data_IF_275660168986
#
_entry.id   IF_275660168986
#
_cell.length_a   1.000
_cell.length_b   1.000
_cell.length_c   1.000
_cell.angle_alpha   90.00
_cell.angle_beta   90.00
_cell.angle_gamma   90.00
#
_symmetry.space_group_name_H-M   'P 1'
#
loop_
_entity.id
_entity.type
_entity.pdbx_description
1 polymer ?
#
# COMPACT_ATOMS: atom_id res chain seq x y z
N UNK A 1 -40.89 13.17 -26.95
CA UNK A 1 -41.53 12.74 -26.59
C UNK A 1 -41.72 11.66 -27.94
N UNK A 2 -41.67 10.64 -27.70
CA UNK A 2 -41.33 9.11 -28.60
C UNK A 2 -42.09 7.79 -27.83
N UNK A 3 -43.26 7.23 -28.16
CA UNK A 3 -43.62 6.07 -27.36
C UNK A 3 -43.98 4.67 -28.63
N UNK A 4 -43.57 3.75 -27.85
CA UNK A 4 -43.56 2.17 -28.80
C UNK A 4 -43.53 1.45 -27.51
N UNK A 5 -45.06 1.47 -27.56
CA UNK A 5 -45.94 0.21 -28.02
C UNK A 5 -45.21 -1.79 -28.02
N UNK A 6 -46.17 -1.97 -27.01
CA UNK A 6 -46.31 -3.29 -26.33
C UNK A 6 -46.97 -4.13 -27.69
N UNK A 7 -46.39 -5.76 -27.94
CA UNK A 7 -46.82 -6.44 -28.88
C UNK A 7 -47.16 -7.89 -28.43
N UNK A 8 -48.37 -8.29 -27.75
CA UNK A 8 -48.77 -9.71 -27.14
C UNK A 8 -49.10 -10.16 -28.14
N UNK A 9 -48.82 -11.69 -28.62
CA UNK A 9 -49.46 -12.66 -29.28
C UNK A 9 -49.45 -13.67 -28.61
N UNK A 10 -50.49 -14.59 -28.22
CA UNK A 10 -51.30 -15.95 -27.58
C UNK A 10 -51.21 -16.90 -28.38
N UNK A 11 -51.00 -17.44 -27.94
CA UNK A 11 -51.48 -19.40 -28.01
C UNK A 11 -52.07 -19.91 -29.23
N UNK A 12 -51.30 -20.72 -29.98
CA UNK A 12 -51.80 -22.43 -29.56
C UNK A 12 -51.28 -23.18 -30.33
N UNK A 13 -50.55 -24.85 -29.91
CA UNK A 13 -50.73 -25.77 -31.44
C UNK A 13 -50.62 -26.69 -29.93
N UNK A 14 -52.18 -27.82 -29.79
CA UNK A 14 -52.36 -28.68 -28.39
C UNK A 14 -52.20 -30.26 -29.37
N UNK A 15 -51.20 -30.97 -28.67
CA UNK A 15 -51.63 -32.50 -29.27
C UNK A 15 -51.12 -33.34 -29.69
N UNK A 16 -50.64 -34.82 -28.81
CA UNK A 16 -49.85 -35.60 -29.28
C UNK A 16 -48.50 -35.30 -28.98
N UNK A 17 -47.81 -35.86 -27.22
CA UNK A 17 -48.75 -37.38 -26.81
C UNK A 17 -48.22 -38.43 -27.39
N UNK A 18 -47.15 -39.10 -27.03
CA UNK A 18 -46.76 -40.66 -26.37
C UNK A 18 -45.02 -40.12 -25.82
N UNK A 19 -44.85 -41.36 -25.49
CA UNK A 19 -43.90 -42.22 -24.78
C UNK A 19 -42.54 -42.24 -24.93
N UNK A 20 -41.81 -41.12 -24.09
CA UNK A 20 -39.93 -41.82 -23.35
C UNK A 20 -40.00 -40.18 -22.41
N UNK A 21 -40.64 -40.45 -21.40
CA UNK A 21 -40.84 -39.88 -20.07
C UNK A 21 -40.54 -40.97 -19.24
N UNK A 22 -40.03 -41.58 -18.64
CA UNK A 22 -39.72 -42.60 -18.09
C UNK A 22 -39.40 -42.21 -16.64
N UNK A 23 -39.75 -42.03 -15.75
CA UNK A 23 -39.53 -42.04 -14.16
C UNK A 23 -38.45 -41.70 -13.95
N UNK A 24 -38.23 -40.07 -13.66
CA UNK A 24 -37.73 -39.90 -12.52
C UNK A 24 -38.29 -38.46 -12.28
N UNK A 25 -39.23 -38.92 -11.20
CA UNK A 25 -40.04 -37.91 -10.01
C UNK A 25 -38.75 -38.45 -9.25
N UNK A 26 -38.17 -37.30 -8.98
CA UNK A 26 -37.20 -37.03 -7.50
C UNK A 26 -37.95 -36.53 -6.68
N UNK A 27 -39.35 -37.37 -5.95
CA UNK A 27 -40.15 -36.79 -4.71
C UNK A 27 -39.18 -37.68 -3.51
N UNK A 28 -38.29 -38.08 -3.77
CA UNK A 28 -37.11 -38.32 -2.65
C UNK A 28 -37.65 -36.87 -1.31
N UNK A 29 -38.63 -37.27 -0.34
CA UNK A 29 -38.28 -36.57 0.37
C UNK A 29 -37.41 -36.21 1.67
N UNK A 30 -37.13 -35.19 2.51
CA UNK A 30 -35.89 -34.90 2.99
C UNK A 30 -35.48 -36.24 3.36
N UNK A 31 -34.64 -36.66 3.46
CA UNK A 31 -34.26 -38.02 4.17
C UNK A 31 -34.21 -38.33 5.87
N UNK A 32 -35.05 -39.04 5.87
CA UNK A 32 -34.94 -39.21 7.26
C UNK A 32 -33.73 -39.27 8.12
N UNK A 33 -32.92 -38.31 8.60
CA UNK A 33 -31.62 -38.33 9.24
C UNK A 33 -32.54 -38.66 11.02
N UNK A 34 -31.93 -39.67 11.47
CA UNK A 34 -32.55 -40.69 12.67
C UNK A 34 -31.06 -39.45 13.49
N UNK A 35 -31.79 -39.51 14.65
CA UNK A 35 -30.80 -38.83 15.69
C UNK A 35 -29.34 -39.34 15.53
N UNK A 36 -29.21 -40.10 15.51
CA UNK A 36 -27.99 -41.35 15.78
C UNK A 36 -26.88 -40.69 14.50
N UNK A 37 -27.82 -40.64 13.68
CA UNK A 37 -26.65 -39.61 11.72
C UNK A 37 -26.45 -38.71 12.16
N UNK A 38 -27.70 -37.50 12.82
CA UNK A 38 -27.17 -36.37 13.34
C UNK A 38 -26.21 -36.31 13.93
N UNK A 39 -25.99 -36.97 15.00
CA UNK A 39 -24.99 -36.73 16.22
C UNK A 39 -23.31 -37.09 15.69
N UNK A 40 -23.45 -37.91 14.85
CA UNK A 40 -22.12 -38.65 14.04
C UNK A 40 -22.05 -37.22 12.94
N UNK A 41 -22.93 -37.08 12.36
CA UNK A 41 -22.49 -35.82 11.29
C UNK A 41 -22.31 -34.73 12.13
N UNK A 42 -22.46 -34.24 13.60
CA UNK A 42 -22.33 -33.01 14.79
C UNK A 42 -20.59 -33.18 14.57
N UNK A 43 -20.65 -34.59 15.34
CA UNK A 43 -18.94 -34.85 15.76
C UNK A 43 -17.95 -34.77 14.77
N UNK A 44 -18.03 -35.23 13.72
CA UNK A 44 -17.52 -35.04 11.74
C UNK A 44 -17.24 -33.99 11.77
N UNK A 45 -18.25 -32.36 11.82
CA UNK A 45 -18.16 -31.38 11.66
C UNK A 45 -16.97 -30.15 12.27
N UNK A 46 -17.06 -31.06 13.84
CA UNK A 46 -16.07 -30.11 15.22
C UNK A 46 -14.91 -31.02 14.35
N UNK A 47 -14.87 -32.23 14.51
CA UNK A 47 -13.16 -32.78 14.15
C UNK A 47 -12.68 -31.73 13.26
N UNK A 48 -13.28 -31.97 11.47
CA UNK A 48 -13.42 -31.61 10.13
C UNK A 48 -12.97 -29.98 10.82
N UNK A 49 -13.74 -29.20 11.29
CA UNK A 49 -13.89 -27.61 11.44
C UNK A 49 -12.43 -27.35 12.19
N UNK A 50 -12.06 -28.21 13.90
CA UNK A 50 -10.47 -27.98 14.42
C UNK A 50 -9.11 -28.73 13.20
N UNK A 51 -9.55 -29.26 12.45
CA UNK A 51 -8.30 -30.21 11.44
C UNK A 51 -8.36 -29.11 10.20
N UNK A 52 -9.53 -28.06 9.49
CA UNK A 52 -9.10 -27.22 8.69
C UNK A 52 -8.69 -26.02 9.27
N UNK A 53 -8.89 -25.82 10.57
CA UNK A 53 -7.63 -24.24 10.97
C UNK A 53 -6.39 -24.75 11.65
N UNK A 54 -6.30 -26.12 11.91
CA UNK A 54 -4.94 -26.73 11.89
C UNK A 54 -4.05 -26.71 10.56
N UNK A 55 -4.45 -26.84 9.34
CA UNK A 55 -4.09 -27.11 7.90
C UNK A 55 -3.95 -25.65 7.43
N UNK A 56 -4.83 -24.84 7.81
CA UNK A 56 -4.78 -23.56 7.42
C UNK A 56 -3.62 -22.54 7.89
N UNK A 57 -3.53 -22.69 9.64
CA UNK A 57 -1.95 -22.34 10.40
C UNK A 57 -0.66 -23.20 9.89
N UNK A 58 -0.60 -24.54 9.19
CA UNK A 58 0.30 -24.68 8.48
C UNK A 58 0.41 -24.24 7.35
N UNK A 59 -0.13 -24.22 6.11
CA UNK A 59 -0.43 -23.18 5.25
C UNK A 59 0.53 -21.64 4.96
N UNK A 60 -0.41 -21.11 5.99
CA UNK A 60 0.37 -19.73 6.76
C UNK A 60 1.81 -20.02 7.30
N UNK A 61 2.34 -21.02 7.29
CA UNK A 61 3.62 -21.01 8.14
C UNK A 61 4.37 -21.14 6.91
N UNK A 62 3.79 -22.18 5.53
CA UNK A 62 4.70 -22.42 4.74
C UNK A 62 5.07 -21.18 4.01
N UNK A 63 3.42 -20.39 4.00
CA UNK A 63 3.75 -18.97 2.88
C UNK A 63 4.94 -18.55 3.45
N UNK A 64 4.91 -18.22 4.90
CA UNK A 64 6.35 -17.50 5.76
C UNK A 64 7.55 -18.31 5.11
N UNK A 65 7.79 -19.59 6.10
CA UNK A 65 9.01 -19.98 5.43
C UNK A 65 9.23 -19.94 3.05
N UNK A 66 8.67 -20.06 2.36
CA UNK A 66 8.66 -19.45 1.27
C UNK A 66 9.31 -18.19 1.17
N UNK A 67 8.33 -17.27 2.18
CA UNK A 67 8.87 -15.65 1.80
C UNK A 67 10.84 -15.78 2.43
N UNK A 68 10.81 -16.70 3.60
CA UNK A 68 12.42 -16.50 3.74
C UNK A 68 13.31 -17.04 2.95
N UNK A 69 12.84 -18.27 2.29
CA UNK A 69 13.93 -18.98 1.13
C UNK A 69 14.22 -18.11 0.17
N UNK A 70 12.81 -17.13 -0.51
CA UNK A 70 13.05 -16.02 -1.36
C UNK A 70 13.85 -14.83 -1.19
N UNK A 71 13.71 -14.84 0.02
CA UNK A 71 14.69 -13.45 0.84
C UNK A 71 16.07 -13.73 0.71
N UNK A 72 16.41 -14.71 1.17
CA UNK A 72 17.98 -16.03 1.19
C UNK A 72 18.24 -15.78 -0.07
N UNK A 73 17.48 -16.45 -0.96
CA UNK A 73 17.83 -16.31 -2.70
C UNK A 73 17.88 -15.27 -3.39
N UNK A 74 17.79 -14.33 -2.96
CA UNK A 74 17.48 -12.81 -3.51
C UNK A 74 19.04 -11.96 -2.85
N UNK A 75 19.11 -12.29 -1.46
CA UNK A 75 20.27 -12.05 -0.94
C UNK A 75 21.49 -12.73 -1.57
N UNK A 76 21.31 -13.98 -2.15
CA UNK A 76 22.63 -15.07 -2.36
C UNK A 76 23.06 -14.57 -4.09
N UNK A 77 21.50 -14.22 -4.82
CA UNK A 77 21.77 -13.71 -6.18
C UNK A 77 22.17 -12.50 -6.23
N UNK A 78 21.70 -11.22 -5.34
CA UNK A 78 22.30 -9.66 -5.37
C UNK A 78 23.98 -9.90 -4.89
N UNK A 79 24.70 -10.77 -4.36
CA UNK A 79 26.03 -11.02 -4.23
C UNK A 79 26.21 -11.31 -5.54
N UNK A 80 27.78 -10.40 -5.73
CA UNK A 80 29.13 -10.98 -7.03
C UNK A 80 28.89 -12.43 -6.75
N UNK A 81 29.00 -13.21 -8.02
CA UNK A 81 29.26 -14.25 -8.06
C UNK A 81 30.56 -14.48 -7.15
N UNK A 82 30.58 -15.95 -6.77
CA UNK A 82 32.08 -16.34 -5.29
C UNK A 82 33.17 -16.01 -6.16
N UNK A 83 32.95 -16.67 -7.40
CA UNK A 83 34.54 -16.67 -8.30
C UNK A 83 35.04 -14.88 -8.57
N UNK A 84 33.88 -14.11 -8.83
CA UNK A 84 34.41 -12.96 -9.16
C UNK A 84 35.19 -12.49 -7.49
N UNK A 85 34.46 -12.75 -6.07
CA UNK A 85 34.96 -12.06 -4.86
C UNK A 85 36.65 -12.82 -5.04
N UNK A 86 36.69 -13.99 -5.10
CA UNK A 86 37.67 -14.71 -5.24
C UNK A 86 39.01 -14.31 -6.26
N UNK A 87 38.54 -13.83 -7.28
CA UNK A 87 39.36 -12.81 -7.91
C UNK A 87 39.88 -11.56 -7.76
N UNK A 88 39.28 -11.07 -6.65
CA UNK A 88 39.61 -10.04 -6.34
C UNK A 88 40.73 -9.98 -4.82
N UNK A 89 40.26 -10.58 -3.98
CA UNK A 89 41.12 -11.48 -3.18
C UNK A 89 42.74 -11.66 -3.51
N UNK A 90 42.38 -12.83 -4.74
CA UNK A 90 44.14 -12.85 -5.33
C UNK A 90 44.58 -11.93 -5.92
N UNK A 91 43.62 -11.11 -6.75
CA UNK A 91 44.44 -9.58 -6.91
C UNK A 91 44.91 -8.80 -6.03
N UNK A 92 44.71 -8.64 -4.77
CA UNK A 92 44.93 -8.42 -3.61
C UNK A 92 46.38 -8.53 -3.50
N UNK A 93 46.15 -10.00 -3.26
CA UNK A 93 47.27 -11.11 -2.42
C UNK A 93 49.00 -10.83 -3.82
N UNK A 94 48.74 -10.40 -4.93
CA UNK A 94 50.07 -10.18 -5.88
C UNK A 94 51.01 -8.15 -5.07
N UNK A 95 51.65 -8.43 -5.00
CA UNK A 95 52.11 -7.43 -4.31
C UNK A 95 52.82 -6.35 -5.94
N UNK A 96 52.89 -5.60 -5.47
CA UNK A 96 52.98 -4.77 -6.80
C UNK A 96 54.20 -4.55 -6.69
N UNK A 97 55.38 -5.01 -8.04
CA UNK A 97 56.64 -4.35 -8.35
C UNK A 97 56.76 -3.37 -8.86
N UNK A 98 57.19 -2.19 -8.28
CA UNK A 98 57.55 -0.83 -8.63
C UNK A 98 59.20 -1.35 -8.57
N UNK A 99 59.89 -0.70 -9.77
CA UNK A 99 61.14 -0.11 -10.07
C UNK A 99 61.16 1.30 -9.31
N UNK A 100 62.29 1.14 -8.30
CA UNK A 100 62.86 2.37 -7.96
C UNK A 100 63.66 2.95 -8.85
N UNK A 101 63.18 4.37 -8.79
CA UNK A 101 64.75 5.59 -8.56
C UNK A 101 64.40 6.71 -7.42
N UNK A 102 65.41 6.39 -6.67
CA UNK A 102 65.77 7.67 -5.59
C UNK A 102 65.06 9.59 -5.71
N UNK A 103 65.32 9.86 -4.53
CA UNK A 103 65.52 11.53 -4.48
C UNK A 103 65.36 11.52 -2.82
N UNK A 104 66.24 11.87 -1.90
CA UNK A 104 65.63 12.39 -0.33
C UNK A 104 65.62 13.62 -0.10
N UNK A 105 64.13 13.27 0.90
CA UNK A 105 64.49 13.89 2.06
C UNK A 105 64.90 15.86 2.09
N UNK A 106 63.28 16.64 2.65
CA UNK A 106 63.45 16.98 4.11
C UNK A 106 62.45 18.41 3.92
N UNK A 107 61.69 18.04 4.84
CA UNK A 107 60.79 19.07 5.29
C UNK A 107 61.60 20.37 6.00
N UNK A 108 60.96 22.18 5.64
CA UNK A 108 60.33 22.20 7.00
C UNK A 108 59.42 24.00 6.36
N UNK A 109 58.15 23.73 6.92
CA UNK A 109 57.46 25.03 7.91
C UNK A 109 57.25 26.41 6.90
N UNK A 110 55.59 26.06 6.76
CA UNK A 110 54.69 27.25 6.64
C UNK A 110 55.13 28.46 7.00
N UNK A 111 54.89 29.62 6.05
CA UNK A 111 54.01 30.64 5.77
C UNK A 111 53.18 30.76 4.75
N UNK A 112 51.81 31.16 5.36
CA UNK A 112 50.38 31.84 4.33
C UNK A 112 50.69 33.10 3.98
N UNK A 113 50.60 33.11 2.92
CA UNK A 113 49.95 34.33 2.10
C UNK A 113 48.65 33.89 0.54
N UNK A 114 47.63 34.60 1.30
CA UNK A 114 46.46 34.44 0.34
C UNK A 114 46.78 35.40 -1.01
N UNK A 115 46.39 34.34 -2.39
CA UNK A 115 46.05 34.78 -3.66
C UNK A 115 45.70 33.69 -4.35
N UNK A 116 44.15 33.98 -4.44
CA UNK A 116 43.52 32.93 -5.28
C UNK A 116 43.38 33.64 -6.62
N UNK A 117 44.40 33.17 -7.29
CA UNK A 117 43.87 33.07 -8.95
C UNK A 117 42.94 32.45 -9.64
N UNK A 118 41.97 33.29 -10.58
CA UNK A 118 40.76 33.05 -11.21
C UNK A 118 41.28 31.28 -11.85
N UNK A 119 41.02 30.40 -11.08
CA UNK A 119 40.75 29.32 -11.97
C UNK A 119 39.26 28.61 -12.61
N UNK A 120 38.87 29.63 -13.82
CA UNK A 120 38.05 29.50 -14.92
C UNK A 120 37.67 27.77 -14.91
N UNK A 121 36.61 27.26 -14.24
CA UNK A 121 35.84 26.30 -14.30
C UNK A 121 35.82 25.89 -15.79
N UNK A 122 35.79 24.47 -16.55
CA UNK A 122 35.18 24.31 -17.79
C UNK A 122 33.96 24.73 -18.06
N UNK A 123 33.79 25.95 -18.79
CA UNK A 123 32.55 26.17 -19.51
C UNK A 123 31.99 24.90 -20.08
N UNK A 124 31.08 23.87 -19.34
CA UNK A 124 30.09 23.20 -19.58
C UNK A 124 29.03 23.61 -20.59
N UNK A 125 29.02 23.19 -22.08
CA UNK A 125 28.30 23.26 -23.14
C UNK A 125 26.87 23.97 -22.76
N UNK A 126 26.69 25.12 -22.99
CA UNK A 126 25.48 26.24 -23.28
C UNK A 126 24.88 25.52 -24.17
N UNK A 127 23.72 24.68 -24.55
CA UNK A 127 23.33 24.28 -25.81
C UNK A 127 22.08 23.22 -25.18
N UNK A 128 20.98 23.52 -23.88
CA UNK A 128 20.39 22.40 -24.09
C UNK A 128 19.66 22.65 -24.96
N UNK A 129 19.80 22.17 -26.62
CA UNK A 129 18.77 22.04 -27.48
C UNK A 129 17.38 21.75 -27.43
N UNK A 130 16.15 22.26 -27.19
CA UNK A 130 14.83 21.17 -26.97
C UNK A 130 14.05 21.87 -28.25
N UNK A 131 14.11 20.80 -29.41
CA UNK A 131 13.15 20.63 -30.29
C UNK A 131 11.74 20.44 -29.71
N UNK A 132 10.87 21.39 -29.60
CA UNK A 132 9.32 21.00 -29.57
C UNK A 132 8.79 21.43 -30.78
N UNK A 133 7.91 20.48 -31.24
CA UNK A 133 6.50 20.83 -32.40
C UNK A 133 5.56 21.72 -31.46
N UNK A 134 5.28 23.20 -32.55
CA UNK A 134 4.56 23.86 -31.54
C UNK A 134 3.30 23.32 -31.72
N UNK A 135 2.64 22.19 -32.07
CA UNK A 135 1.29 21.68 -32.26
C UNK A 135 1.78 20.50 -31.21
N UNK A 136 2.60 20.30 -30.93
CA UNK A 136 2.41 19.21 -29.53
C UNK A 136 2.39 19.76 -27.85
N UNK A 137 2.43 20.95 -27.67
CA UNK A 137 2.57 21.94 -26.85
C UNK A 137 0.76 22.09 -25.74
N UNK A 138 0.20 22.60 -26.96
CA UNK A 138 -1.40 23.22 -26.80
C UNK A 138 -2.47 21.80 -27.08
N UNK A 139 -2.10 21.13 -28.64
CA UNK A 139 -3.50 20.65 -28.60
C UNK A 139 -3.03 19.22 -28.02
N UNK A 140 -1.91 18.40 -27.77
CA UNK A 140 -2.10 18.13 -26.68
C UNK A 140 -2.18 17.71 -25.49
N UNK A 141 -2.29 18.80 -25.11
CA UNK A 141 -2.37 19.35 -23.50
C UNK A 141 -4.12 19.78 -23.13
N UNK A 142 -4.77 19.86 -24.51
CA UNK A 142 -6.35 20.00 -24.87
C UNK A 142 -7.33 18.76 -24.80
N UNK A 143 -6.42 17.98 -25.33
CA UNK A 143 -6.81 16.38 -25.69
C UNK A 143 -6.85 15.60 -24.75
N UNK A 144 -5.31 15.74 -23.75
CA UNK A 144 -5.43 15.25 -22.28
C UNK A 144 -6.22 15.45 -21.41
N UNK A 145 -6.22 16.38 -21.52
CA UNK A 145 -7.41 17.41 -20.21
C UNK A 145 -8.81 16.52 -20.81
N UNK A 146 -9.07 16.28 -21.86
CA UNK A 146 -10.48 15.81 -22.52
C UNK A 146 -10.26 14.15 -22.12
N UNK A 147 -9.50 13.80 -22.15
CA UNK A 147 -9.10 11.94 -21.70
C UNK A 147 -8.52 12.02 -20.07
N UNK A 148 -8.02 12.82 -19.57
CA UNK A 148 -8.39 12.98 -17.61
C UNK A 148 -9.65 13.42 -17.66
N UNK A 149 -10.51 13.98 -17.80
CA UNK A 149 -11.92 14.16 -17.40
C UNK A 149 -12.45 13.40 -17.81
N UNK A 150 -13.12 12.49 -18.70
CA UNK A 150 -13.28 11.56 -19.59
C UNK A 150 -13.04 10.22 -18.47
N UNK A 151 -11.62 10.55 -17.62
CA UNK A 151 -11.51 9.16 -16.76
C UNK A 151 -12.00 9.41 -15.42
N UNK A 152 -11.89 11.02 -15.34
CA UNK A 152 -12.39 11.09 -13.75
C UNK A 152 -13.69 10.69 -13.90
N UNK A 153 -14.90 12.01 -14.74
CA UNK A 153 -16.33 11.17 -14.66
C UNK A 153 -16.76 9.74 -14.37
N UNK A 154 -15.85 8.94 -15.11
CA UNK A 154 -16.36 7.46 -15.71
C UNK A 154 -15.83 6.72 -14.02
N UNK A 155 -14.65 7.18 -13.53
CA UNK A 155 -14.30 6.16 -12.73
C UNK A 155 -14.15 6.58 -11.34
N UNK A 156 -14.14 8.60 -11.31
CA UNK A 156 -13.69 9.08 -9.98
C UNK A 156 -15.12 10.17 -9.54
N UNK A 157 -16.07 10.16 -10.71
CA UNK A 157 -17.28 10.82 -10.85
C UNK A 157 -18.21 10.65 -9.63
N UNK A 158 -19.23 11.58 -9.26
CA UNK A 158 -20.26 11.07 -8.43
C UNK A 158 -21.05 9.99 -8.59
N UNK A 159 -20.78 9.27 -7.59
CA UNK A 159 -21.90 7.76 -7.46
C UNK A 159 -20.70 6.51 -7.97
N UNK A 160 -19.44 6.74 -7.15
CA UNK A 160 -18.21 5.88 -7.19
C UNK A 160 -17.54 6.43 -6.04
N UNK A 161 -17.20 4.92 -4.98
CA UNK A 161 -16.65 5.50 -4.13
C UNK A 161 -14.73 5.20 -4.46
N UNK A 162 -14.61 5.30 -5.88
CA UNK A 162 -13.24 5.26 -5.46
C UNK A 162 -12.32 6.79 -5.79
N UNK A 163 -11.23 7.24 -5.23
CA UNK A 163 -10.74 8.29 -5.29
C UNK A 163 -9.51 8.03 -5.93
N UNK A 164 -8.89 9.20 -6.49
CA UNK A 164 -7.51 9.01 -7.11
C UNK A 164 -6.16 8.95 -6.19
N UNK A 165 -5.28 8.16 -6.62
CA UNK A 165 -4.14 8.70 -5.34
C UNK A 165 -3.51 9.38 -4.96
N UNK A 166 -3.93 10.59 -5.97
CA UNK A 166 -3.40 11.75 -5.82
C UNK A 166 -4.41 12.87 -4.14
N UNK A 167 -5.54 12.10 -4.81
CA UNK A 167 -6.38 12.70 -3.46
C UNK A 167 -6.18 11.94 -2.25
N UNK A 168 -6.13 11.09 -2.63
CA UNK A 168 -6.26 9.70 -0.88
C UNK A 168 -4.83 10.14 -0.63
N UNK A 169 -3.74 10.84 -0.82
CA UNK A 169 -2.54 11.11 -0.38
C UNK A 169 -2.50 12.68 0.31
N UNK A 170 -3.47 13.41 -0.55
CA UNK A 170 -3.30 14.71 -0.33
C UNK A 170 -3.29 15.11 1.31
N UNK A 171 -2.53 16.12 1.47
CA UNK A 171 -2.99 17.00 2.91
C UNK A 171 -4.63 17.13 3.36
N UNK A 172 -5.16 17.28 2.48
CA UNK A 172 -6.68 17.19 2.65
C UNK A 172 -7.14 16.74 2.98
N UNK A 173 -6.91 15.39 2.57
CA UNK A 173 -7.67 14.22 2.95
C UNK A 173 -6.81 13.45 4.27
N UNK A 174 -5.86 13.96 4.40
CA UNK A 174 -5.13 13.27 5.75
C UNK A 174 -5.16 14.49 7.15
N UNK A 175 -5.64 15.74 6.45
CA UNK A 175 -5.43 16.45 8.11
C UNK A 175 -6.66 17.28 8.05
N UNK A 176 -7.93 16.68 7.08
CA UNK A 176 -9.11 17.67 7.04
C UNK A 176 -9.62 17.53 8.41
N UNK A 177 -10.79 18.48 8.87
CA UNK A 177 -11.52 18.32 9.76
C UNK A 177 -12.15 17.04 10.23
N UNK A 178 -12.49 16.23 9.46
CA UNK A 178 -13.08 14.94 9.13
C UNK A 178 -12.21 13.83 9.75
N UNK A 179 -10.73 14.00 9.57
CA UNK A 179 -9.79 12.97 9.55
C UNK A 179 -8.96 12.99 11.06
N UNK A 180 -9.70 12.49 12.23
CA UNK A 180 -8.66 12.64 13.29
C UNK A 180 -8.06 11.43 13.28
N UNK A 181 -6.99 11.65 14.14
CA UNK A 181 -5.61 10.67 14.70
C UNK A 181 -6.64 9.57 14.67
N UNK A 182 -6.34 8.54 13.78
CA UNK A 182 -6.32 6.84 14.15
C UNK A 182 -6.61 6.16 15.16
N UNK A 183 -6.00 6.75 16.20
CA UNK A 183 -5.45 6.09 17.34
C UNK A 183 -5.52 7.73 18.45
N UNK A 184 -6.18 8.00 19.09
CA UNK A 184 -6.18 9.14 20.28
C UNK A 184 -5.77 8.33 21.48
N UNK A 185 -4.37 8.79 21.90
CA UNK A 185 -3.59 7.97 22.74
C UNK A 185 -4.30 8.65 24.33
N UNK A 186 -4.74 9.95 24.09
CA UNK A 186 -5.22 11.06 25.34
C UNK A 186 -6.35 11.32 25.13
N UNK A 187 -7.56 10.66 25.41
CA UNK A 187 -8.75 11.38 25.74
C UNK A 187 -8.40 13.20 25.87
N UNK A 188 -8.98 13.67 24.79
CA UNK A 188 -8.84 15.46 25.51
C UNK A 188 -10.29 16.17 26.01
N UNK A 189 -11.01 15.12 26.09
CA UNK A 189 -12.29 15.52 26.85
C UNK A 189 -12.01 15.12 28.61
N UNK A 190 -10.98 14.22 28.71
CA UNK A 190 -11.18 13.75 29.76
C UNK A 190 -10.73 14.72 30.88
N UNK A 191 -9.60 15.68 30.47
CA UNK A 191 -9.13 16.50 31.56
C UNK A 191 -9.39 17.88 31.35
N UNK A 192 -10.72 17.82 31.03
CA UNK A 192 -11.64 19.08 30.88
C UNK A 192 -12.40 19.31 32.66
N UNK A 193 -13.14 18.20 32.72
CA UNK A 193 -13.60 18.00 33.96
C UNK A 193 -13.23 18.15 35.05
N UNK A 194 -11.34 17.43 35.16
CA UNK A 194 -11.45 17.59 36.15
C UNK A 194 -10.77 18.86 36.53
N UNK A 195 -10.10 19.32 35.22
CA UNK A 195 -9.91 21.00 35.73
C UNK A 195 -10.53 22.07 35.62
N UNK A 196 -11.77 21.40 35.49
CA UNK A 196 -13.21 22.76 35.81
C UNK A 196 -13.41 22.03 37.30
N UNK A 197 -13.05 20.86 38.06
CA UNK A 197 -13.37 20.62 39.08
C UNK A 197 -12.85 21.02 39.90
N UNK A 198 -11.06 21.10 39.63
CA UNK A 198 -9.73 21.91 40.19
C UNK A 198 -9.91 23.29 40.29
N UNK A 199 -9.85 23.61 39.56
CA UNK A 199 -10.48 25.26 39.29
C UNK A 199 -11.59 25.77 40.69
N UNK A 200 -12.98 24.86 40.35
CA UNK A 200 -13.96 25.49 41.86
C UNK A 200 -13.30 24.59 42.97
N UNK A 201 -12.91 23.75 43.10
CA UNK A 201 -11.72 23.76 44.44
C UNK A 201 -10.57 24.71 45.05
N UNK A 202 -9.91 24.99 43.59
CA UNK A 202 -8.96 26.19 44.34
C UNK A 202 -9.65 27.96 44.54
N UNK A 203 -10.59 27.85 43.88
CA UNK A 203 -11.99 29.13 44.32
C UNK A 203 -12.46 28.94 45.56
N UNK A 204 -13.03 27.56 46.10
CA UNK A 204 -13.68 27.79 47.69
C UNK A 204 -12.75 27.62 48.41
N UNK A 205 -11.47 26.95 48.46
CA UNK A 205 -10.00 27.13 48.92
C UNK A 205 -9.42 28.58 49.44
N UNK A 206 -9.15 29.46 48.04
CA UNK A 206 -8.88 30.72 48.39
C UNK A 206 -9.94 31.72 49.24
N UNK A 207 -11.21 31.07 48.92
CA UNK A 207 -12.25 31.70 49.99
C UNK A 207 -12.61 31.54 51.16
N UNK A 208 -12.16 29.87 51.66
CA UNK A 208 -12.26 29.38 53.17
C UNK A 208 -11.06 30.31 53.65
N UNK A 209 -9.70 30.28 52.88
CA UNK A 209 -8.50 30.74 53.54
C UNK A 209 -8.39 32.61 53.52
N UNK A 210 -9.62 33.35 53.51
CA UNK A 210 -10.34 34.73 53.33
C UNK A 210 -8.86 34.96 52.53
N UNK A 211 -8.06 34.63 51.85
CA UNK A 211 -6.70 35.12 51.25
C UNK A 211 -7.19 36.44 50.04
N UNK A 212 -8.22 36.60 49.85
CA UNK A 212 -8.88 37.79 48.80
C UNK A 212 -9.98 38.05 49.56
N UNK A 213 -9.55 39.31 50.20
CA UNK A 213 -10.54 40.20 50.96
C UNK A 213 -10.76 40.94 50.25
N UNK A 214 -12.02 40.87 49.62
CA UNK A 214 -12.80 41.67 49.04
C UNK A 214 -13.58 42.91 49.65
#
# INVERSE_FOLDING_TARGET
MAKLQRGNSELKSRGELSEEMSDQSDDEGPEEVTFDDSKAVALKNVKDARDSVKREKELLKEKRRKRQLLFQEQKKSRLLPEALLEEFETVVKKPPTLPDEQGEQQQKKKKKRKVKTTKKGPKGLQGNCRVMRVKDGTANTSMQKSAMDFIQARLYGPGTQRTTNAELLSLEKKRGLGQGAAVQFVNKSWGADQKAKAEKCNKRFIHRQKLIST
#
